data_IF_577135324527
#
_entry.id   IF_577135324527
#
_cell.length_a   1.000
_cell.length_b   1.000
_cell.length_c   1.000
_cell.angle_alpha   90.00
_cell.angle_beta   90.00
_cell.angle_gamma   90.00
#
_symmetry.space_group_name_H-M   'P 1'
#
loop_
_entity.id
_entity.type
_entity.pdbx_description
1 polymer ?
#
# COMPACT_ATOMS: atom_id res chain seq x y z
N UNK A 1 -9.66 -4.62 32.40
CA UNK A 1 -9.08 -4.95 31.87
C UNK A 1 -8.56 -3.98 30.91
N UNK A 2 -7.25 -3.86 30.56
CA UNK A 2 -6.02 -2.93 29.42
C UNK A 2 -6.86 -3.32 28.33
N UNK A 3 -6.97 -2.51 27.58
CA UNK A 3 -6.94 -2.55 25.80
C UNK A 3 -5.46 -3.47 25.55
N UNK A 4 -5.61 -4.02 24.86
CA UNK A 4 -4.66 -4.83 23.74
C UNK A 4 -3.92 -4.31 22.50
N UNK A 5 -3.07 -3.77 22.52
CA UNK A 5 -2.88 -3.11 21.01
C UNK A 5 -1.70 -4.26 20.63
N UNK A 6 -2.13 -4.84 18.92
CA UNK A 6 -1.26 -5.62 18.30
C UNK A 6 -0.68 -4.57 17.64
N UNK A 7 0.86 -4.72 17.61
CA UNK A 7 1.85 -4.30 16.65
C UNK A 7 2.49 -5.07 15.33
N UNK A 8 2.29 -4.81 14.11
CA UNK A 8 2.31 -5.48 13.48
C UNK A 8 3.39 -4.76 12.04
N UNK A 9 4.49 -5.76 12.57
CA UNK A 9 6.12 -5.25 11.61
C UNK A 9 5.95 -6.34 10.55
N UNK A 10 6.05 -6.12 8.96
CA UNK A 10 6.57 -6.68 7.88
C UNK A 10 7.81 -6.67 7.86
N UNK A 11 8.64 -7.64 7.79
CA UNK A 11 10.26 -7.78 7.40
C UNK A 11 10.57 -8.46 6.31
N UNK A 12 11.66 -7.27 5.87
CA UNK A 12 12.35 -8.29 4.57
C UNK A 12 13.26 -7.57 4.89
N UNK A 13 14.97 -9.23 4.93
CA UNK A 13 15.90 -8.54 4.88
C UNK A 13 16.47 -7.12 5.79
N UNK A 14 15.63 -6.87 7.08
CA UNK A 14 15.88 -5.79 8.15
C UNK A 14 16.81 -6.74 9.44
N UNK A 15 17.61 -7.55 9.01
CA UNK A 15 18.16 -8.70 10.20
C UNK A 15 19.29 -7.59 11.30
N UNK A 16 19.85 -6.07 10.47
CA UNK A 16 20.60 -5.00 11.30
C UNK A 16 19.49 -3.83 11.72
N UNK A 17 18.14 -3.26 11.32
CA UNK A 17 16.92 -2.22 11.55
C UNK A 17 16.05 -3.04 12.94
N UNK A 18 15.92 -4.53 12.85
CA UNK A 18 14.83 -4.85 13.56
C UNK A 18 15.43 -4.95 15.14
N UNK A 19 16.71 -5.52 15.44
CA UNK A 19 17.11 -5.02 17.09
C UNK A 19 16.88 -3.84 17.48
N UNK A 20 17.21 -2.48 17.00
CA UNK A 20 17.18 -1.31 16.95
C UNK A 20 15.94 -0.36 17.34
N UNK A 21 14.71 -1.47 16.10
CA UNK A 21 13.17 -1.20 16.22
C UNK A 21 12.91 -1.48 17.41
N UNK A 22 12.93 -2.72 18.18
CA UNK A 22 12.42 -3.44 18.86
C UNK A 22 12.83 -2.75 20.21
N UNK A 23 14.53 -2.15 20.38
CA UNK A 23 14.67 -1.61 21.67
C UNK A 23 13.87 0.22 21.74
N UNK A 24 13.70 0.77 20.25
CA UNK A 24 12.63 1.79 20.75
C UNK A 24 11.53 1.58 21.29
N UNK A 25 10.81 0.32 20.45
CA UNK A 25 9.46 0.24 21.01
C UNK A 25 9.50 -0.27 22.62
N UNK A 26 9.90 -1.05 22.49
CA UNK A 26 10.17 -1.22 24.14
C UNK A 26 10.00 -0.20 25.43
N UNK A 27 10.72 1.10 25.19
CA UNK A 27 10.34 2.30 25.55
C UNK A 27 9.53 2.91 25.70
N UNK A 28 8.88 2.54 23.95
CA UNK A 28 7.72 3.21 24.34
C UNK A 28 6.66 2.63 24.48
N UNK A 29 6.83 1.15 24.79
CA UNK A 29 5.97 -0.08 25.79
C UNK A 29 6.00 0.50 27.23
N UNK A 30 6.67 0.96 27.28
CA UNK A 30 7.05 1.28 28.93
C UNK A 30 6.19 2.53 29.38
N UNK A 31 6.21 3.37 28.30
CA UNK A 31 5.66 4.48 28.27
C UNK A 31 3.91 4.47 28.71
N UNK A 32 3.69 3.02 28.22
CA UNK A 32 2.23 3.22 27.83
C UNK A 32 1.76 1.53 28.51
N UNK A 33 1.69 2.33 30.00
CA UNK A 33 1.38 0.99 31.25
C UNK A 33 -0.10 0.46 31.25
N UNK A 34 -0.81 1.77 30.88
CA UNK A 34 -2.11 1.67 30.80
C UNK A 34 -2.76 0.52 29.63
N UNK A 35 -1.48 0.10 28.71
CA UNK A 35 -2.42 -0.90 27.45
C UNK A 35 -1.44 -1.84 27.93
N UNK A 36 -1.77 -3.53 27.48
CA UNK A 36 -0.64 -4.31 27.17
C UNK A 36 -0.99 -4.34 25.83
N UNK A 37 0.22 -5.35 25.19
CA UNK A 37 0.97 -4.99 23.74
C UNK A 37 1.33 -6.35 23.47
N UNK A 38 0.90 -6.57 22.12
CA UNK A 38 1.27 -7.53 21.51
C UNK A 38 2.28 -7.42 19.87
N UNK A 39 3.73 -8.17 19.50
CA UNK A 39 4.17 -7.70 18.55
C UNK A 39 3.81 -9.31 17.57
N UNK A 40 3.51 -8.83 16.88
CA UNK A 40 3.40 -9.50 15.62
C UNK A 40 5.08 -9.63 14.01
N UNK A 41 5.94 -9.92 14.28
CA UNK A 41 6.99 -10.06 13.40
C UNK A 41 6.66 -10.58 11.91
N UNK A 42 6.21 -10.11 10.90
CA UNK A 42 6.44 -10.82 9.80
C UNK A 42 7.23 -11.32 8.98
N UNK A 43 8.31 -11.76 8.73
CA UNK A 43 9.72 -12.30 7.95
C UNK A 43 8.44 -12.68 6.93
N UNK A 44 8.94 -12.10 5.83
CA UNK A 44 8.39 -11.94 4.10
C UNK A 44 9.71 -13.12 2.99
N UNK A 45 9.82 -14.06 3.95
CA UNK A 45 10.88 -14.61 2.72
C UNK A 45 12.48 -14.22 2.81
N UNK A 46 12.99 -13.57 4.17
CA UNK A 46 14.16 -13.06 3.93
C UNK A 46 15.46 -14.10 3.64
N UNK A 47 16.36 -13.04 3.44
CA UNK A 47 17.83 -13.94 2.43
C UNK A 47 18.71 -13.88 3.74
N UNK A 48 18.62 -12.94 4.64
CA UNK A 48 19.70 -12.64 5.43
C UNK A 48 19.34 -13.05 7.01
N UNK A 49 19.79 -12.78 7.79
CA UNK A 49 19.66 -13.48 9.64
C UNK A 49 18.53 -12.78 10.14
N UNK A 50 17.78 -12.58 9.10
CA UNK A 50 16.15 -11.54 9.65
C UNK A 50 15.55 -12.55 10.76
N UNK A 51 15.54 -14.16 10.36
CA UNK A 51 14.62 -14.98 10.87
C UNK A 51 15.22 -15.35 12.12
N UNK A 52 16.79 -15.32 12.42
CA UNK A 52 17.43 -15.79 13.54
C UNK A 52 17.13 -14.70 14.74
N UNK A 53 17.26 -13.47 14.00
CA UNK A 53 17.22 -12.09 14.95
C UNK A 53 15.69 -12.33 15.58
N UNK A 54 14.52 -12.34 14.96
CA UNK A 54 13.60 -12.64 14.94
C UNK A 54 12.86 -13.74 15.65
N UNK A 55 13.57 -14.95 16.03
CA UNK A 55 13.54 -15.92 17.35
C UNK A 55 14.04 -15.62 18.14
N UNK A 56 15.60 -15.15 17.92
CA UNK A 56 16.24 -15.07 19.45
C UNK A 56 15.42 -13.44 20.15
N UNK A 57 15.21 -12.68 19.52
CA UNK A 57 13.89 -11.39 20.30
C UNK A 57 12.90 -12.19 21.25
N UNK A 58 12.45 -13.16 20.19
CA UNK A 58 10.62 -13.70 20.98
C UNK A 58 11.36 -13.99 21.78
N UNK A 59 12.51 -15.36 22.08
CA UNK A 59 12.68 -16.06 23.08
C UNK A 59 12.79 -15.38 24.31
N UNK A 60 13.27 -13.65 23.97
CA UNK A 60 13.26 -12.64 25.34
C UNK A 60 12.61 -11.80 25.52
N UNK A 61 11.67 -12.24 25.20
CA UNK A 61 10.03 -11.37 24.63
C UNK A 61 8.56 -11.85 24.79
N UNK A 62 7.88 -12.34 25.89
CA UNK A 62 6.71 -13.20 25.71
C UNK A 62 5.69 -12.53 24.75
N UNK A 63 5.46 -10.97 24.53
CA UNK A 63 4.62 -10.55 24.46
C UNK A 63 4.64 -10.26 22.73
N UNK A 64 5.99 -10.77 21.88
CA UNK A 64 6.48 -11.02 20.55
C UNK A 64 6.22 -12.20 19.58
N UNK A 65 5.37 -12.27 19.05
CA UNK A 65 5.32 -13.67 18.05
C UNK A 65 6.00 -13.46 16.88
N UNK A 66 6.15 -14.28 16.00
CA UNK A 66 6.47 -14.17 14.53
C UNK A 66 6.28 -15.02 13.78
N UNK A 67 5.64 -14.72 12.23
CA UNK A 67 5.41 -15.64 11.25
C UNK A 67 6.68 -15.70 10.38
N UNK A 68 6.79 -16.65 9.49
CA UNK A 68 7.54 -16.96 8.30
C UNK A 68 7.26 -17.43 6.99
N UNK A 69 7.17 -16.44 5.82
CA UNK A 69 6.90 -17.21 4.85
C UNK A 69 8.31 -17.61 3.98
N UNK A 70 7.42 -19.04 3.36
CA UNK A 70 8.52 -20.26 2.37
C UNK A 70 9.37 -18.95 0.95
N UNK A 71 8.89 -17.67 1.08
CA UNK A 71 9.39 -16.97 0.18
C UNK A 71 8.58 -15.53 0.51
N UNK A 72 9.62 -14.50 -0.55
CA UNK A 72 8.72 -13.40 -0.56
C UNK A 72 7.86 -12.87 -1.64
N UNK A 73 6.51 -12.60 -0.86
CA UNK A 73 5.21 -12.42 -1.52
C UNK A 73 5.18 -11.11 -1.54
N UNK A 74 5.74 -10.24 -0.72
CA UNK A 74 6.24 -8.46 -0.51
C UNK A 74 5.06 -8.35 0.04
N UNK A 75 5.61 -6.85 0.52
CA UNK A 75 4.96 -5.76 1.85
C UNK A 75 3.55 -5.91 2.45
N UNK A 76 2.85 -6.14 0.93
CA UNK A 76 1.03 -6.30 1.29
C UNK A 76 0.85 -7.32 1.84
N UNK A 77 1.62 -8.08 1.59
CA UNK A 77 0.74 -10.19 1.73
C UNK A 77 1.52 -10.18 3.48
N UNK A 78 2.68 -9.67 4.08
CA UNK A 78 3.17 -9.48 5.11
C UNK A 78 2.56 -8.19 6.07
N UNK A 79 1.99 -7.57 5.66
CA UNK A 79 0.99 -6.48 6.33
C UNK A 79 -0.51 -7.68 6.73
N UNK A 80 -0.94 -8.35 5.40
CA UNK A 80 -2.45 -9.24 5.63
C UNK A 80 -2.53 -10.41 7.18
N UNK A 81 -0.96 -11.00 6.77
CA UNK A 81 -0.71 -11.95 7.33
C UNK A 81 -0.90 -11.20 8.78
N UNK A 82 0.07 -10.70 8.97
CA UNK A 82 0.10 -9.83 10.19
C UNK A 82 -1.01 -9.28 10.87
N UNK A 83 -1.82 -8.73 10.14
CA UNK A 83 -2.61 -8.44 10.45
C UNK A 83 -4.24 -9.27 10.96
N UNK A 84 -3.80 -10.71 10.12
CA UNK A 84 -4.85 -11.66 10.41
C UNK A 84 -4.29 -12.65 11.99
N UNK A 85 -3.03 -12.50 12.06
CA UNK A 85 -2.21 -12.64 13.52
C UNK A 85 -2.26 -12.07 14.81
N UNK A 86 -2.84 -10.37 14.56
CA UNK A 86 -3.20 -9.62 15.64
C UNK A 86 -3.99 -10.01 16.27
N UNK A 87 -4.10 -10.43 17.94
CA UNK A 87 -5.33 -10.39 18.52
C UNK A 87 -6.17 -9.29 19.53
N UNK A 88 -4.88 -7.87 19.14
CA UNK A 88 -5.54 -6.85 19.91
C UNK A 88 -6.75 -5.92 19.74
N UNK A 89 -7.21 -5.07 20.62
CA UNK A 89 -8.34 -4.19 20.11
C UNK A 89 -8.38 -2.81 19.45
N UNK A 90 -6.87 -2.63 19.28
CA UNK A 90 -6.21 -2.38 18.37
C UNK A 90 -5.31 -2.66 17.92
N UNK A 91 -5.00 -2.63 16.35
CA UNK A 91 -3.97 -2.99 15.54
C UNK A 91 -3.26 -1.66 15.10
N UNK A 92 -1.50 -1.57 15.42
CA UNK A 92 -0.73 -0.78 14.86
C UNK A 92 -0.13 -1.73 13.25
N UNK A 93 0.17 -1.50 12.14
CA UNK A 93 0.89 -1.77 11.61
C UNK A 93 2.82 -0.62 11.44
N UNK A 94 4.09 -1.17 11.34
CA UNK A 94 4.81 -0.25 11.44
C UNK A 94 6.03 -0.68 10.60
N UNK A 95 6.40 -0.18 10.32
CA UNK A 95 7.74 -0.73 9.61
C UNK A 95 9.34 -0.50 10.59
N UNK A 96 9.98 -1.56 10.39
CA UNK A 96 11.49 -1.64 11.04
C UNK A 96 12.46 -0.88 11.00
N UNK A 97 12.05 0.19 10.00
CA UNK A 97 13.34 0.96 9.65
C UNK A 97 13.25 2.42 10.35
N UNK A 98 12.25 2.68 11.37
CA UNK A 98 12.37 3.69 12.23
C UNK A 98 12.34 4.99 11.13
N UNK A 99 11.75 5.09 10.27
CA UNK A 99 11.35 6.33 9.78
C UNK A 99 10.06 7.10 9.76
N UNK A 100 9.13 6.47 10.63
CA UNK A 100 8.30 6.89 10.81
C UNK A 100 8.24 6.91 12.59
N UNK A 101 8.22 7.70 13.15
CA UNK A 101 8.63 8.00 14.65
C UNK A 101 7.51 7.27 15.81
N UNK A 102 7.88 6.08 15.99
CA UNK A 102 7.03 5.18 17.06
C UNK A 102 6.26 6.01 17.89
N UNK A 103 6.93 7.58 18.50
CA UNK A 103 6.10 7.45 19.17
C UNK A 103 4.66 8.25 19.61
N UNK A 104 4.68 8.30 18.12
CA UNK A 104 3.25 8.88 17.47
C UNK A 104 2.07 7.88 17.85
N UNK A 105 2.44 6.64 17.68
CA UNK A 105 1.93 5.71 18.97
C UNK A 105 0.89 6.39 19.77
N UNK A 106 1.51 7.24 20.79
CA UNK A 106 0.80 7.52 22.06
C UNK A 106 -0.57 7.96 21.61
N UNK A 107 -0.13 9.68 20.40
CA UNK A 107 -1.24 10.34 19.72
C UNK A 107 -2.25 9.50 19.14
N UNK A 108 -1.96 8.22 18.88
CA UNK A 108 -3.02 7.91 18.09
C UNK A 108 -3.60 6.61 18.40
N UNK A 109 -3.21 6.20 19.47
CA UNK A 109 -3.99 5.57 20.94
C UNK A 109 -5.01 6.81 21.38
N UNK A 110 -4.87 7.79 22.02
CA UNK A 110 -5.90 9.23 22.30
C UNK A 110 -6.23 9.30 21.12
N UNK A 111 -6.37 9.41 19.71
CA UNK A 111 -7.07 9.49 18.53
C UNK A 111 -8.35 8.66 18.93
N UNK A 112 -8.03 7.14 18.65
CA UNK A 112 -8.87 6.52 18.78
C UNK A 112 -9.71 5.97 19.60
N UNK A 113 -9.08 5.95 20.90
CA UNK A 113 -10.15 5.94 22.13
C UNK A 113 -10.41 7.20 22.73
N UNK A 114 -10.60 8.25 22.45
CA UNK A 114 -10.73 9.56 23.44
C UNK A 114 -11.54 10.34 22.34
N UNK A 115 -11.16 10.63 21.01
CA UNK A 115 -11.86 11.13 20.13
C UNK A 115 -12.49 10.76 19.39
N UNK A 116 -12.85 9.50 18.73
CA UNK A 116 -13.83 8.95 18.10
C UNK A 116 -13.46 8.78 17.15
N UNK A 117 -12.17 8.60 16.27
CA UNK A 117 -11.80 8.30 14.90
C UNK A 117 -11.30 6.45 15.42
N UNK A 118 -11.56 5.74 14.25
CA UNK A 118 -11.84 4.64 13.37
C UNK A 118 -10.18 4.48 13.55
N UNK A 119 -9.51 5.08 13.18
CA UNK A 119 -7.97 4.92 12.75
C UNK A 119 -7.37 6.53 12.75
N UNK A 120 -5.84 5.86 13.23
CA UNK A 120 -5.19 7.35 13.23
C UNK A 120 -3.75 6.95 12.62
N UNK A 121 -3.64 8.18 11.84
CA UNK A 121 -2.12 7.53 10.67
C UNK A 121 -1.16 8.74 10.40
N UNK A 122 0.01 8.08 9.98
CA UNK A 122 1.28 8.94 10.07
C UNK A 122 1.69 9.73 8.68
N UNK A 123 1.26 10.88 8.31
CA UNK A 123 1.21 11.51 7.44
C UNK A 123 2.60 12.34 6.90
N UNK A 124 3.30 12.07 6.05
CA UNK A 124 4.41 13.17 5.94
C UNK A 124 4.05 13.91 4.89
N UNK A 125 4.59 15.39 5.57
CA UNK A 125 4.64 16.99 4.46
C UNK A 125 5.05 17.64 3.64
N UNK A 126 6.82 17.08 3.97
CA UNK A 126 7.78 17.50 3.20
C UNK A 126 7.91 16.02 2.47
N UNK A 127 8.90 16.40 1.48
CA UNK A 127 9.26 15.41 0.74
C UNK A 127 11.21 15.71 0.74
N UNK A 128 11.11 16.97 1.74
CA UNK A 128 12.62 17.02 1.46
C UNK A 128 13.65 15.63 1.54
N UNK A 129 14.74 16.08 0.90
CA UNK A 129 15.96 14.64 0.41
C UNK A 129 15.23 14.20 -0.98
N UNK A 130 14.24 14.15 -1.09
CA UNK A 130 13.56 12.89 -2.50
C UNK A 130 14.16 13.44 -3.28
N UNK A 131 15.05 12.89 -4.52
CA UNK A 131 15.28 13.21 -6.04
C UNK A 131 13.66 14.22 -6.55
N UNK A 132 13.98 15.20 -7.01
CA UNK A 132 12.68 16.20 -7.64
C UNK A 132 12.24 15.20 -9.03
N UNK A 133 12.26 14.46 -9.36
CA UNK A 133 12.04 13.31 -10.66
C UNK A 133 10.87 12.64 -9.97
N UNK A 134 11.07 11.66 -8.94
CA UNK A 134 10.17 11.01 -7.52
C UNK A 134 9.24 11.64 -7.20
N UNK A 135 9.60 12.79 -6.93
CA UNK A 135 8.61 13.44 -6.29
C UNK A 135 7.67 14.33 -7.27
N UNK A 136 8.30 14.33 -8.62
CA UNK A 136 6.87 14.71 -9.84
C UNK A 136 5.72 13.61 -9.88
N UNK A 137 6.46 12.16 -10.16
CA UNK A 137 5.93 11.31 -10.75
C UNK A 137 4.88 11.01 -9.73
N UNK A 138 5.47 10.74 -7.87
CA UNK A 138 4.15 10.81 -7.34
C UNK A 138 3.34 12.03 -7.20
N UNK A 139 3.39 13.05 -7.36
CA UNK A 139 2.51 13.98 -7.38
C UNK A 139 1.37 13.74 -8.49
N UNK A 140 1.72 13.36 -9.41
CA UNK A 140 1.27 12.86 -10.63
C UNK A 140 0.15 11.98 -10.25
N UNK A 141 0.88 10.85 -9.94
CA UNK A 141 -0.30 9.58 -9.30
C UNK A 141 -1.29 9.91 -8.81
N UNK A 142 -0.91 10.65 -7.54
CA UNK A 142 -1.58 10.75 -6.40
C UNK A 142 -2.72 12.33 -6.93
N UNK A 143 -2.56 12.68 -7.89
CA UNK A 143 -3.77 13.77 -8.80
C UNK A 143 -4.45 13.01 -9.27
N UNK A 144 -3.92 11.72 -10.58
CA UNK A 144 -4.60 10.87 -11.28
C UNK A 144 -5.14 10.25 -10.24
N UNK A 145 -4.97 9.21 -9.14
CA UNK A 145 -6.15 9.04 -8.34
C UNK A 145 -7.20 9.51 -8.17
N UNK A 146 -6.87 10.94 -7.56
CA UNK A 146 -7.94 11.71 -6.81
C UNK A 146 -8.96 11.96 -8.20
N UNK A 147 -8.76 11.62 -9.28
CA UNK A 147 -9.24 12.42 -10.54
C UNK A 147 -10.11 11.01 -10.99
N UNK A 148 -9.53 9.50 -11.02
CA UNK A 148 -9.60 8.10 -11.39
C UNK A 148 -10.96 7.61 -10.54
N UNK A 149 -10.12 7.65 -9.06
CA UNK A 149 -11.05 6.86 -8.15
C UNK A 149 -11.97 7.37 -6.73
N UNK A 150 -12.61 6.38 -6.84
CA UNK A 150 -14.13 7.10 -5.80
C UNK A 150 -13.27 7.00 -4.58
N UNK A 151 -11.81 6.16 -3.99
CA UNK A 151 -11.44 6.01 -3.11
C UNK A 151 -10.41 7.31 -2.67
N UNK A 152 -10.92 7.94 -1.50
CA UNK A 152 -9.50 8.89 -1.38
C UNK A 152 -8.21 8.62 -0.89
N UNK A 153 -6.96 8.54 -1.45
CA UNK A 153 -5.78 8.57 -1.83
C UNK A 153 -4.73 9.75 -1.13
N UNK A 154 -4.61 9.59 0.10
CA UNK A 154 -4.43 11.12 0.78
C UNK A 154 -2.57 10.98 0.66
N UNK A 155 -2.06 12.14 -0.03
CA UNK A 155 -0.55 12.00 -0.46
C UNK A 155 0.48 12.12 0.06
N UNK A 156 1.03 11.82 0.80
CA UNK A 156 1.95 11.33 2.22
C UNK A 156 1.97 10.63 2.99
N UNK A 157 0.62 9.90 2.97
CA UNK A 157 -0.02 8.61 3.80
C UNK A 157 1.09 7.93 4.22
N UNK A 158 1.50 7.48 5.24
CA UNK A 158 2.49 6.19 5.06
C UNK A 158 1.21 4.85 5.85
N UNK A 159 2.13 4.16 5.89
CA UNK A 159 2.29 2.60 6.75
C UNK A 159 1.54 2.40 7.70
N UNK A 160 2.39 3.32 8.67
CA UNK A 160 2.26 3.45 10.01
C UNK A 160 1.03 3.93 10.63
N UNK A 161 -0.06 3.07 11.07
CA UNK A 161 -1.04 3.42 11.97
C UNK A 161 -1.64 2.71 12.90
N UNK A 162 -2.88 3.14 13.26
CA UNK A 162 -3.34 2.55 14.25
C UNK A 162 -4.59 2.75 14.24
N UNK A 163 -5.25 1.38 14.49
CA UNK A 163 -7.06 0.87 13.94
C UNK A 163 -7.45 0.30 14.63
N UNK A 164 -9.10 0.22 15.03
CA UNK A 164 -9.89 -0.22 16.21
C UNK A 164 -9.67 -1.45 15.26
N UNK A 165 -10.71 -2.71 15.96
CA UNK A 165 -10.73 -4.08 15.55
C UNK A 165 -12.17 -3.56 14.45
N UNK A 166 -12.91 -3.27 14.62
CA UNK A 166 -13.82 -3.05 13.48
C UNK A 166 -12.99 -2.89 11.80
N UNK A 167 -12.37 -1.25 12.25
CA UNK A 167 -11.30 -1.44 10.39
C UNK A 167 -10.83 -2.75 10.11
N UNK A 168 -9.75 -3.26 11.06
CA UNK A 168 -9.34 -4.23 11.01
C UNK A 168 -9.76 -5.61 10.54
N UNK A 169 -10.82 -5.48 10.65
CA UNK A 169 -11.83 -7.03 10.27
C UNK A 169 -12.59 -6.40 8.87
N UNK A 170 -12.78 -5.09 9.04
CA UNK A 170 -13.16 -4.41 7.57
C UNK A 170 -12.02 -5.01 6.40
N UNK A 171 -10.55 -4.83 6.30
CA UNK A 171 -9.99 -4.90 5.73
C UNK A 171 -9.56 -6.15 5.34
N UNK A 172 -9.52 -7.19 6.36
CA UNK A 172 -9.36 -8.93 6.30
C UNK A 172 -10.34 -9.52 5.40
N UNK A 173 -11.92 -8.37 5.37
CA UNK A 173 -12.46 -9.12 5.02
C UNK A 173 -12.37 -8.88 3.10
N UNK A 174 -11.47 -7.79 2.57
CA UNK A 174 -10.63 -7.68 1.98
C UNK A 174 -9.91 -8.81 1.17
N UNK A 175 -10.59 -9.68 0.49
CA UNK A 175 -9.55 -10.94 0.09
C UNK A 175 -8.90 -10.95 -1.21
N UNK A 176 -8.70 -9.45 -1.92
CA UNK A 176 -8.11 -9.45 -2.82
C UNK A 176 -6.51 -9.96 -3.26
N UNK A 177 -6.11 -10.54 -4.28
CA UNK A 177 -4.85 -11.21 -4.35
C UNK A 177 -4.13 -10.02 -4.54
N UNK A 178 -4.24 -9.02 -5.33
CA UNK A 178 -3.31 -7.67 -5.53
C UNK A 178 -3.86 -6.75 -4.46
N UNK A 179 -3.12 -6.57 -3.75
CA UNK A 179 -3.97 -5.40 -2.76
C UNK A 179 -3.14 -4.00 -2.93
N UNK A 180 -3.57 -3.18 -2.30
CA UNK A 180 -3.22 -2.21 -2.48
C UNK A 180 -3.74 -1.27 -1.07
N UNK A 181 -2.88 -1.35 -0.23
CA UNK A 181 -3.53 -0.86 1.15
C UNK A 181 -3.25 0.48 1.38
N UNK A 182 -2.83 1.28 0.79
CA UNK A 182 -3.01 2.53 0.69
C UNK A 182 -4.35 3.25 0.39
N UNK A 183 -4.89 2.31 -0.86
CA UNK A 183 -6.49 2.67 -1.57
C UNK A 183 -7.02 1.75 -0.71
N UNK A 184 -6.97 0.38 -0.18
CA UNK A 184 -7.95 -0.38 0.59
C UNK A 184 -8.33 0.31 2.23
N UNK A 185 -7.40 1.38 2.94
CA UNK A 185 -7.59 2.05 3.84
C UNK A 185 -8.15 3.16 3.86
N UNK A 186 -8.93 3.98 2.11
CA UNK A 186 -9.40 4.52 2.15
C UNK A 186 -11.00 4.21 1.98
N UNK A 187 -10.97 3.01 1.21
CA UNK A 187 -12.07 2.50 0.71
C UNK A 187 -12.58 1.52 1.73
N UNK A 188 -12.43 1.39 3.03
CA UNK A 188 -12.97 0.65 4.04
C UNK A 188 -14.36 2.41 4.45
N UNK A 189 -13.54 3.27 4.35
CA UNK A 189 -14.54 4.22 4.76
C UNK A 189 -14.70 4.74 6.09
N UNK A 190 -13.95 4.42 7.39
CA UNK A 190 -13.88 4.79 8.09
C UNK A 190 -12.83 6.10 8.59
N UNK A 191 -13.52 6.49 9.77
CA UNK A 191 -13.12 8.24 10.18
C UNK A 191 -11.68 8.23 11.14
N UNK A 192 -10.82 7.98 9.74
CA UNK A 192 -9.31 8.78 9.66
C UNK A 192 -8.92 9.75 10.39
N UNK A 193 -7.76 10.09 11.50
CA UNK A 193 -7.21 11.20 11.62
C UNK A 193 -5.54 11.02 11.13
N UNK A 194 -5.12 12.39 11.05
CA UNK A 194 -3.44 12.23 10.39
C UNK A 194 -3.11 13.05 11.16
N UNK A 195 -2.13 12.38 11.37
CA UNK A 195 -0.85 12.80 12.00
C UNK A 195 0.24 13.17 11.65
N UNK A 196 0.33 14.74 10.92
CA UNK A 196 1.23 14.96 10.27
C UNK A 196 3.04 15.42 11.01
N UNK A 197 3.88 15.09 9.98
CA UNK A 197 5.27 15.11 10.27
C UNK A 197 6.02 15.13 9.15
N UNK A 198 7.36 16.21 9.65
CA UNK A 198 8.47 16.40 8.64
C UNK A 198 9.20 15.09 8.22
N UNK A 199 9.91 14.50 7.14
CA UNK A 199 10.40 13.57 7.05
C UNK A 199 11.66 13.07 8.08
N UNK A 200 12.08 12.21 8.13
CA UNK A 200 13.02 11.40 9.21
C UNK A 200 14.27 10.42 8.37
N UNK A 201 15.28 11.21 8.66
CA UNK A 201 16.49 10.12 7.62
C UNK A 201 15.94 8.21 7.93
N UNK A 202 16.54 7.59 7.63
CA UNK A 202 16.58 6.29 7.68
C UNK A 202 17.57 6.04 8.71
N UNK A 203 17.26 5.37 9.68
CA UNK A 203 18.73 5.10 10.55
C UNK A 203 19.39 4.03 10.42
N UNK A 204 19.00 2.81 9.56
CA UNK A 204 20.00 1.99 8.68
C UNK A 204 18.89 0.99 7.44
N UNK A 205 19.18 0.55 6.92
CA UNK A 205 19.17 -0.17 5.73
C UNK A 205 18.99 0.68 4.42
N UNK A 206 19.04 0.28 3.09
CA UNK A 206 18.65 0.74 1.58
C UNK A 206 17.28 0.63 0.97
N UNK A 207 16.77 1.67 0.37
CA UNK A 207 15.56 1.44 -0.38
C UNK A 207 15.74 0.43 -1.41
N UNK A 208 14.93 -0.42 -1.63
CA UNK A 208 14.59 -1.80 -2.40
C UNK A 208 13.65 -1.51 -3.26
N UNK A 209 13.00 -0.29 -3.37
CA UNK A 209 12.45 0.61 -4.04
C UNK A 209 13.13 1.18 -6.05
N UNK A 210 12.92 0.55 -7.00
CA UNK A 210 13.58 1.19 -7.82
C UNK A 210 12.73 1.32 -8.78
N UNK A 211 12.94 2.51 -9.74
CA UNK A 211 11.48 3.12 -10.13
C UNK A 211 10.62 1.86 -11.46
N UNK A 212 11.17 0.88 -11.98
CA UNK A 212 10.19 0.03 -13.06
C UNK A 212 9.33 -0.14 -11.73
N UNK A 213 9.86 -0.91 -10.41
CA UNK A 213 8.81 -1.20 -8.88
C UNK A 213 8.22 -0.31 -8.79
N UNK A 214 7.84 1.15 -8.87
CA UNK A 214 7.32 2.14 -7.68
C UNK A 214 6.35 2.00 -9.09
N UNK A 215 6.51 2.03 -10.59
CA UNK A 215 5.58 2.20 -11.65
C UNK A 215 4.54 0.83 -11.87
N UNK A 216 5.18 -0.14 -11.77
CA UNK A 216 4.61 -1.25 -11.65
C UNK A 216 3.28 -0.97 -10.38
N UNK A 217 3.52 -0.87 -9.19
CA UNK A 217 2.86 -0.66 -8.34
C UNK A 217 1.60 0.47 -8.00
N UNK A 218 2.43 1.63 -8.82
CA UNK A 218 1.39 2.63 -9.26
C UNK A 218 0.33 2.32 -10.18
N UNK A 219 0.75 1.33 -11.46
CA UNK A 219 -0.33 0.84 -12.33
C UNK A 219 -1.44 -0.19 -11.50
N UNK A 220 -0.53 -0.99 -10.76
CA UNK A 220 -1.45 -1.94 -9.88
C UNK A 220 -2.71 -0.91 -9.19
N UNK A 221 -2.01 -0.07 -8.12
CA UNK A 221 -3.06 0.32 -7.69
C UNK A 221 -4.18 1.40 -8.60
N UNK A 222 -3.88 1.62 -9.61
CA UNK A 222 -4.73 2.27 -10.50
C UNK A 222 -5.64 1.45 -11.13
N UNK A 223 -5.48 0.01 -11.56
CA UNK A 223 -6.16 -0.63 -11.98
C UNK A 223 -6.96 -1.09 -10.94
N UNK A 224 -6.63 -1.18 -9.91
CA UNK A 224 -7.40 -1.86 -8.26
C UNK A 224 -9.11 -0.83 -8.04
N UNK A 225 -8.47 0.38 -8.30
CA UNK A 225 -9.37 1.49 -7.52
C UNK A 225 -9.82 1.97 -8.68
N UNK A 226 -9.51 2.04 -9.96
CA UNK A 226 -9.99 2.19 -11.17
C UNK A 226 -10.80 1.62 -11.89
N UNK A 227 -12.13 1.98 -13.04
CA UNK A 227 -12.53 1.40 -14.41
C UNK A 227 -11.81 1.92 -15.57
N UNK A 228 -11.81 2.98 -15.57
CA UNK A 228 -10.92 4.03 -16.25
C UNK A 228 -10.33 3.59 -17.57
N UNK A 229 -9.13 2.88 -17.27
CA UNK A 229 -8.26 2.05 -18.36
C UNK A 229 -9.02 1.44 -18.64
N UNK A 230 -9.73 0.43 -18.05
CA UNK A 230 -10.52 -0.20 -18.98
C UNK A 230 -11.58 0.32 -19.71
N UNK A 231 -12.66 1.22 -19.61
CA UNK A 231 -13.15 2.11 -19.96
C UNK A 231 -12.00 2.64 -21.20
N UNK A 232 -10.81 3.04 -21.46
CA UNK A 232 -10.66 4.11 -22.32
C UNK A 232 -10.06 3.08 -23.12
N UNK A 233 -9.58 1.51 -22.52
CA UNK A 233 -9.35 0.23 -23.42
C UNK A 233 -10.54 -0.09 -24.66
N UNK A 234 -11.40 -0.16 -23.66
CA UNK A 234 -13.20 -0.22 -24.91
C UNK A 234 -13.43 0.68 -25.78
N UNK A 235 -12.96 2.05 -25.38
CA UNK A 235 -13.17 3.16 -26.49
C UNK A 235 -12.44 2.99 -27.57
N UNK A 236 -11.05 2.42 -27.71
CA UNK A 236 -9.98 2.25 -28.62
C UNK A 236 -10.63 1.15 -29.66
N UNK A 237 -10.99 -0.16 -28.71
CA UNK A 237 -11.42 -1.23 -29.27
C UNK A 237 -12.55 -1.01 -30.10
N UNK A 238 -13.60 0.12 -29.66
CA UNK A 238 -14.65 0.31 -30.95
C UNK A 238 -14.31 1.35 -31.56
N UNK A 239 -13.14 1.98 -31.48
CA UNK A 239 -13.06 3.01 -32.57
C UNK A 239 -11.95 2.22 -33.32
N UNK A 240 -11.32 1.21 -33.28
CA UNK A 240 -11.00 -0.07 -33.97
C UNK A 240 -11.85 -0.83 -34.95
N UNK A 241 -12.65 -1.10 -34.42
CA UNK A 241 -13.78 -1.87 -34.67
C UNK A 241 -14.92 -1.19 -35.94
N UNK A 242 -14.79 0.04 -35.48
CA UNK A 242 -15.72 0.94 -36.89
C UNK A 242 -14.72 1.54 -37.53
N UNK A 243 -13.48 1.50 -37.82
CA UNK A 243 -12.46 1.82 -38.50
C UNK A 243 -12.55 0.75 -40.25
N UNK A 244 -12.19 -0.51 -39.13
CA UNK A 244 -12.37 -1.67 -39.68
C UNK A 244 -13.73 -1.98 -40.72
N UNK A 245 -15.11 -1.61 -39.91
CA UNK A 245 -16.21 -1.97 -40.61
C UNK A 245 -16.15 -0.77 -41.85
N UNK A 246 -15.96 0.49 -41.41
CA UNK A 246 -16.04 1.42 -42.43
C UNK A 246 -14.87 0.88 -44.37
N UNK A 247 -13.65 0.36 -43.69
CA UNK A 247 -13.02 -0.04 -44.39
C UNK A 247 -13.38 -1.09 -45.17
N UNK A 248 -14.29 -2.26 -44.46
CA UNK A 248 -14.85 -3.24 -45.56
C UNK A 248 -15.89 -3.11 -46.37
N UNK A 249 -16.78 -1.63 -46.19
CA UNK A 249 -17.59 -0.87 -46.86
C UNK A 249 -17.14 -0.53 -48.13
N UNK A 250 -16.04 -0.05 -47.91
CA UNK A 250 -15.26 1.09 -48.58
C UNK A 250 -14.50 -0.03 -49.22
N UNK A 251 -13.82 -1.04 -49.06
CA UNK A 251 -13.51 -2.27 -50.05
C UNK A 251 -14.99 -2.93 -50.99
N UNK A 252 -16.17 -3.30 -50.27
CA UNK A 252 -16.93 -3.70 -51.28
C UNK A 252 -17.88 -3.01 -51.90
N UNK A 253 -18.12 -1.74 -51.75
CA UNK A 253 -18.67 -0.53 -52.58
C UNK A 253 -18.54 -0.88 -54.04
N UNK A 254 -17.06 -0.85 -54.59
CA UNK A 254 -17.39 -0.89 -56.09
C UNK A 254 -17.53 -2.43 -56.77
N UNK A 255 -17.68 -3.74 -55.72
CA UNK A 255 -18.53 -5.01 -56.30
C UNK A 255 -20.23 -4.39 -56.45
N UNK A 256 -20.53 -3.94 -55.39
CA UNK A 256 -21.71 -3.42 -55.10
C UNK A 256 -22.62 -2.66 -56.08
N UNK A 257 -21.53 -1.91 -56.95
CA UNK A 257 -22.29 -0.84 -57.62
C UNK A 257 -21.28 -0.64 -58.67
N UNK A 258 -21.94 -1.68 -60.51
CA UNK A 258 -20.84 -1.52 -61.06
C UNK A 258 -21.06 -0.43 -61.90
N UNK A 259 -21.21 0.74 -61.74
CA UNK A 259 -21.45 2.17 -62.09
C UNK A 259 -20.14 2.98 -61.43
N UNK A 260 -19.30 2.53 -60.43
CA UNK A 260 -18.07 3.58 -60.16
C UNK A 260 -16.91 3.35 -60.73
N UNK A 261 -16.42 4.67 -61.21
CA UNK A 261 -15.31 4.44 -62.36
C UNK A 261 -14.06 3.80 -61.14
N UNK A 262 -13.19 2.69 -62.18
CA UNK A 262 -11.69 2.18 -61.92
C UNK A 262 -11.10 3.38 -61.49
N UNK A 263 -11.27 3.89 -61.12
CA UNK A 263 -10.12 5.03 -60.84
C UNK A 263 -9.26 5.24 -59.00
N UNK A 264 -9.85 4.06 -58.71
CA UNK A 264 -9.53 3.84 -57.08
C UNK A 264 -9.04 3.04 -56.72
N UNK A 265 -8.81 2.07 -57.96
CA UNK A 265 -8.33 0.75 -57.55
C UNK A 265 -6.78 0.83 -58.12
N UNK A 266 -6.16 1.78 -58.84
CA UNK A 266 -5.00 1.73 -59.06
C UNK A 266 -4.03 2.45 -58.22
N UNK A 267 -4.57 2.85 -56.99
CA UNK A 267 -3.90 3.70 -55.99
C UNK A 267 -3.06 2.76 -54.81
N UNK A 268 -3.26 1.27 -55.03
CA UNK A 268 -2.95 0.22 -54.28
C UNK A 268 -2.29 -0.50 -54.43
N UNK A 269 -0.86 -0.27 -55.55
CA UNK A 269 0.23 -1.58 -55.99
C UNK A 269 1.34 -0.72 -55.41
#
# INVERSE_FOLDING_TARGET
>A
MNDLISIVVPCYNESEALPKFIEVLDGIIAKMDYADFQVVLVNDGSRDKTLEVMKAIAQTRPYIKYVSFSRNFGKEAGMYAGLTYADGDYVAIMDADLQDPPEFLIDMYEAVTKEGYDCAAARRVTRKGEPPIRSFFARMFYKLMGRMSTTEVVDGARDFRLMNRKFVDALLNCREYNRFSKGMFGWVGFKTKWIAYENVERVAGQTKWNFWSLFKYSIEGIVAFSTTPLVFASFIGLLFCFIAFVAVIFYLLPYLTPSFPSILVSATI
#
